data_IF_491144177689
#
_entry.id   IF_491144177689
#
_cell.length_a   1.000
_cell.length_b   1.000
_cell.length_c   1.000
_cell.angle_alpha   90.00
_cell.angle_beta   90.00
_cell.angle_gamma   90.00
#
_symmetry.space_group_name_H-M   'P 1'
#
loop_
_entity.id
_entity.type
_entity.pdbx_description
1 polymer ?
#
# COMPACT_ATOMS: atom_id res chain seq x y z
N UNK A 1 -13.50 28.80 0.98
CA UNK A 1 -12.39 27.60 1.05
C UNK A 1 -11.28 27.75 1.73
N UNK A 2 -10.17 26.94 2.01
CA UNK A 2 -8.69 27.29 2.77
C UNK A 2 -7.83 27.22 1.09
N UNK A 3 -6.92 28.40 0.97
CA UNK A 3 -6.56 27.92 -0.26
C UNK A 3 -5.45 26.50 -0.01
N UNK A 4 -5.84 25.62 -1.21
CA UNK A 4 -5.07 24.11 -1.31
C UNK A 4 -3.76 24.24 -0.98
N UNK A 5 -3.00 26.07 -1.64
CA UNK A 5 -1.27 25.70 -1.30
C UNK A 5 -0.89 25.93 0.25
N UNK A 6 -1.67 26.32 1.19
CA UNK A 6 -1.66 25.63 2.14
C UNK A 6 -2.39 24.60 3.30
N UNK A 7 -3.13 23.60 2.33
CA UNK A 7 -3.08 22.38 2.85
C UNK A 7 -2.11 21.14 2.58
N UNK A 8 -2.32 20.20 3.81
CA UNK A 8 -1.98 19.01 3.55
C UNK A 8 -2.92 17.58 3.99
N UNK A 9 -2.61 16.69 3.05
CA UNK A 9 -3.11 15.67 3.33
C UNK A 9 -2.01 15.07 3.72
N UNK A 10 -1.94 14.07 5.05
CA UNK A 10 -1.42 13.10 5.49
C UNK A 10 -1.73 11.59 5.77
N UNK A 11 -0.89 10.89 4.69
CA UNK A 11 -0.79 9.06 4.89
C UNK A 11 -0.08 8.56 5.66
N UNK A 12 -0.77 7.65 6.71
CA UNK A 12 -0.27 7.25 7.66
C UNK A 12 -0.68 5.40 7.46
N UNK A 13 0.05 4.50 7.48
CA UNK A 13 0.13 3.11 7.52
C UNK A 13 0.87 2.12 8.45
N UNK A 14 -0.11 1.61 9.33
CA UNK A 14 0.18 0.70 9.84
C UNK A 14 1.00 -0.68 9.30
N UNK A 15 1.95 -0.83 9.43
CA UNK A 15 3.35 -1.76 8.91
C UNK A 15 3.26 -3.49 9.60
N UNK A 16 2.84 -3.19 10.61
CA UNK A 16 2.58 -4.50 10.97
C UNK A 16 1.55 -4.73 12.59
N UNK A 17 1.25 -5.79 12.79
CA UNK A 17 0.32 -5.95 13.78
C UNK A 17 0.34 -5.40 15.17
N UNK A 18 1.94 -5.65 15.26
CA UNK A 18 2.69 -5.46 16.67
C UNK A 18 2.62 -3.84 17.20
N UNK A 19 2.94 -2.91 15.94
CA UNK A 19 2.67 -1.33 16.25
C UNK A 19 1.59 -0.98 16.93
N UNK A 20 1.84 -0.67 18.18
CA UNK A 20 1.00 0.25 18.83
C UNK A 20 0.49 1.25 18.13
N UNK A 21 -1.06 1.93 18.62
CA UNK A 21 -1.75 2.83 18.73
C UNK A 21 -0.61 3.90 18.99
N UNK A 22 -0.05 3.88 19.86
CA UNK A 22 0.86 5.23 20.54
C UNK A 22 2.00 5.66 19.58
N UNK A 23 2.69 4.58 18.91
CA UNK A 23 3.64 5.25 17.73
C UNK A 23 2.86 5.87 16.85
N UNK A 24 1.69 5.15 16.09
CA UNK A 24 1.17 5.61 15.12
C UNK A 24 0.74 6.97 15.54
N UNK A 25 0.32 7.26 16.83
CA UNK A 25 -0.34 8.56 17.38
C UNK A 25 0.84 9.76 17.02
N UNK A 26 2.34 8.58 17.53
CA UNK A 26 3.84 9.57 17.65
C UNK A 26 4.09 9.92 16.09
N UNK A 27 3.77 9.37 14.85
CA UNK A 27 4.54 9.53 14.07
C UNK A 27 3.41 10.56 13.14
N UNK A 28 1.85 10.49 13.76
CA UNK A 28 0.79 11.75 13.33
C UNK A 28 1.23 13.15 13.86
N UNK A 29 1.81 12.77 15.04
CA UNK A 29 2.31 14.19 15.85
C UNK A 29 3.38 14.70 15.04
N UNK A 30 4.26 14.19 15.00
CA UNK A 30 5.44 14.35 14.08
C UNK A 30 4.95 15.37 12.55
N UNK A 31 4.10 14.84 11.96
CA UNK A 31 3.70 15.29 10.70
C UNK A 31 2.95 16.03 10.75
N UNK A 32 1.53 16.68 12.12
CA UNK A 32 1.26 17.72 12.55
C UNK A 32 2.54 18.73 12.88
N UNK A 33 3.20 18.43 13.76
CA UNK A 33 4.09 19.57 13.63
C UNK A 33 5.11 20.15 12.56
N UNK A 34 5.45 18.70 11.82
CA UNK A 34 6.16 19.23 10.15
C UNK A 34 5.11 20.44 9.58
N UNK A 35 3.94 20.45 9.11
CA UNK A 35 3.10 20.87 8.56
C UNK A 35 2.39 22.17 9.38
N UNK A 36 2.40 22.83 10.56
CA UNK A 36 2.82 23.59 10.93
C UNK A 36 4.08 24.70 11.38
N UNK A 37 4.83 24.13 11.20
CA UNK A 37 6.55 24.85 11.01
C UNK A 37 6.42 25.22 9.89
N UNK A 38 5.82 24.61 8.22
CA UNK A 38 5.96 24.83 7.29
C UNK A 38 4.71 25.68 6.84
N UNK A 39 3.83 26.18 8.01
CA UNK A 39 2.86 27.13 7.65
C UNK A 39 1.19 26.30 6.79
N UNK A 40 1.63 24.88 7.26
CA UNK A 40 0.28 23.95 6.58
C UNK A 40 -0.19 23.58 7.40
N UNK A 41 -1.72 23.39 6.92
CA UNK A 41 -3.18 23.05 8.07
C UNK A 41 -3.04 21.22 7.76
N UNK A 42 -3.05 20.62 8.39
CA UNK A 42 -4.21 19.30 8.20
C UNK A 42 -4.92 19.45 7.58
N UNK A 43 -5.74 18.87 6.37
CA UNK A 43 -6.92 18.98 5.68
C UNK A 43 -7.42 17.65 5.82
N UNK A 44 -6.52 16.78 6.07
CA UNK A 44 -6.78 14.84 6.16
C UNK A 44 -6.07 14.49 6.78
N UNK A 45 -6.30 12.91 7.33
CA UNK A 45 -5.52 12.09 7.55
C UNK A 45 -6.22 10.75 7.23
N UNK A 46 -5.28 9.88 5.99
CA UNK A 46 -5.69 8.68 5.45
C UNK A 46 -4.99 7.54 6.45
N UNK A 47 -5.28 6.95 6.62
CA UNK A 47 -4.72 6.17 7.77
C UNK A 47 -5.32 4.38 7.35
N UNK A 48 -4.22 3.50 6.60
CA UNK A 48 -4.21 2.64 6.22
C UNK A 48 -3.75 1.30 7.33
N UNK A 49 -4.86 0.42 7.22
CA UNK A 49 -4.55 -0.59 8.31
C UNK A 49 -4.68 -2.10 7.58
N UNK A 50 -3.57 -2.68 8.17
CA UNK A 50 -3.18 -3.81 7.64
C UNK A 50 -4.34 -4.87 8.32
N UNK A 51 -5.20 -5.86 7.36
CA UNK A 51 -5.99 -6.56 7.58
C UNK A 51 -5.05 -8.00 7.45
N UNK A 52 -4.91 -8.63 8.76
CA UNK A 52 -3.82 -10.16 8.54
C UNK A 52 -4.61 -10.76 7.92
N UNK A 53 -5.07 -10.93 6.91
CA UNK A 53 -6.18 -12.40 5.89
C UNK A 53 -5.82 -11.81 4.70
N UNK A 54 -5.61 -10.88 4.40
CA UNK A 54 -5.94 -11.17 2.43
C UNK A 54 -4.65 -11.14 1.95
N UNK A 55 -3.99 -11.91 1.32
CA UNK A 55 -3.03 -11.65 0.25
C UNK A 55 -3.41 -10.51 -0.99
N UNK A 56 -4.53 -9.83 -0.33
CA UNK A 56 -4.86 -8.50 -1.50
C UNK A 56 -4.89 -7.41 -0.46
N UNK A 57 -4.01 -6.89 0.18
CA UNK A 57 -3.98 -5.27 0.72
C UNK A 57 -4.31 -4.40 -0.49
N UNK A 58 -5.41 -3.64 -0.66
CA UNK A 58 -6.44 -2.99 -1.44
C UNK A 58 -6.60 -1.52 -0.75
N UNK A 59 -4.73 -0.71 -1.26
CA UNK A 59 -5.03 0.49 -0.80
C UNK A 59 -5.53 1.49 -0.82
N UNK A 60 -6.32 1.72 -0.91
CA UNK A 60 -7.69 2.44 -0.73
C UNK A 60 -7.70 3.76 -0.53
N UNK A 61 -6.28 3.45 1.07
CA UNK A 61 -6.45 5.42 1.41
C UNK A 61 -5.38 5.74 0.94
N UNK A 62 -4.04 5.08 0.18
CA UNK A 62 -3.04 5.99 -0.45
C UNK A 62 -3.70 6.28 -1.50
N UNK A 63 -4.50 5.54 -2.66
CA UNK A 63 -5.13 6.07 -3.32
C UNK A 63 -6.32 7.20 -3.76
N UNK A 64 -7.17 7.52 -2.35
CA UNK A 64 -7.87 8.63 -2.14
C UNK A 64 -6.58 9.52 -1.57
N UNK A 65 -5.41 9.75 -0.94
CA UNK A 65 -4.79 10.58 -0.84
C UNK A 65 -4.25 11.26 -2.18
N UNK A 66 -3.72 10.27 -2.84
CA UNK A 66 -3.38 10.88 -4.31
C UNK A 66 -4.27 11.11 -4.95
N UNK A 67 -5.17 10.84 -5.21
CA UNK A 67 -6.50 12.03 -5.38
C UNK A 67 -7.10 13.04 -4.96
N UNK A 68 -6.72 12.87 -3.46
CA UNK A 68 -6.99 14.72 -3.61
C UNK A 68 -6.92 15.46 -3.49
N UNK A 69 -5.07 15.20 -3.77
CA UNK A 69 -3.95 15.97 -4.74
C UNK A 69 -4.29 16.26 -6.19
N UNK A 70 -4.76 14.91 -7.09
CA UNK A 70 -4.77 14.86 -8.33
C UNK A 70 -6.13 16.06 -8.27
N UNK A 71 -6.77 16.32 -7.36
CA UNK A 71 -8.15 16.57 -7.36
C UNK A 71 -8.19 17.97 -6.88
N UNK A 72 -6.92 18.42 -6.32
CA UNK A 72 -6.36 19.85 -6.06
C UNK A 72 -7.17 20.22 -4.54
N UNK A 73 -7.74 18.90 -3.82
CA UNK A 73 -8.07 19.57 -2.34
C UNK A 73 -6.99 20.30 -1.79
N UNK A 74 -5.68 19.51 -2.02
CA UNK A 74 -5.17 20.01 -0.99
C UNK A 74 -3.29 20.02 -2.32
N UNK A 75 -2.23 20.42 -1.74
CA UNK A 75 -1.16 20.89 -2.69
C UNK A 75 0.18 19.96 -2.07
N UNK A 76 0.13 19.50 -0.52
CA UNK A 76 0.69 18.76 -0.14
C UNK A 76 0.33 17.15 0.22
N UNK A 77 1.07 16.24 -0.12
CA UNK A 77 1.06 15.02 0.00
C UNK A 77 2.31 14.93 1.31
N UNK A 78 1.62 14.46 2.76
CA UNK A 78 2.98 14.06 3.90
C UNK A 78 2.95 12.87 3.92
N UNK A 79 3.89 11.62 3.88
CA UNK A 79 3.84 10.50 5.14
C UNK A 79 4.97 10.99 6.04
N UNK A 80 4.68 9.94 6.88
CA UNK A 80 5.94 9.48 8.17
C UNK A 80 7.02 9.15 7.53
N UNK A 81 6.83 8.56 6.56
CA UNK A 81 8.22 7.60 6.36
C UNK A 81 7.69 7.31 4.38
N UNK A 82 8.53 7.35 3.45
CA UNK A 82 8.87 6.88 2.33
C UNK A 82 8.53 5.48 2.25
N UNK A 83 9.22 4.44 3.12
CA UNK A 83 9.00 2.95 3.34
C UNK A 83 7.37 2.57 3.70
N UNK A 84 6.74 3.54 3.64
CA UNK A 84 5.16 3.10 4.19
C UNK A 84 4.64 2.98 2.64
N UNK A 85 4.79 3.47 1.58
CA UNK A 85 4.80 2.95 0.57
C UNK A 85 5.82 1.50 0.18
N UNK A 86 4.75 0.53 0.46
CA UNK A 86 5.32 -1.22 0.42
C UNK A 86 5.60 -0.64 -1.64
N UNK A 87 6.39 -1.98 -2.37
CA UNK A 87 7.27 -2.09 -3.44
C UNK A 87 5.92 -2.01 -4.48
N UNK A 88 4.82 -2.13 -4.58
CA UNK A 88 3.81 -1.70 -5.76
C UNK A 88 3.28 -0.46 -5.16
N UNK A 89 3.19 0.07 -4.27
CA UNK A 89 3.22 1.84 -3.86
C UNK A 89 4.11 2.63 -4.30
N UNK A 90 5.35 1.99 -3.91
CA UNK A 90 6.49 2.45 -4.74
C UNK A 90 6.82 2.97 -5.73
N UNK A 91 6.30 1.31 -6.16
CA UNK A 91 6.74 1.60 -7.95
C UNK A 91 5.31 2.60 -8.68
N UNK A 92 4.60 3.05 -7.68
CA UNK A 92 3.26 3.76 -8.59
C UNK A 92 4.13 5.69 -8.03
N UNK A 93 4.81 5.85 -7.18
CA UNK A 93 5.24 7.29 -6.54
C UNK A 93 5.86 7.67 -7.97
N UNK A 94 6.89 7.25 -9.11
CA UNK A 94 7.77 7.87 -9.57
C UNK A 94 6.81 8.44 -11.13
N UNK A 95 5.99 7.71 -11.14
CA UNK A 95 4.66 8.75 -12.30
C UNK A 95 3.79 9.89 -11.19
N UNK A 96 3.60 9.42 -10.02
CA UNK A 96 2.78 10.42 -9.36
C UNK A 96 3.77 11.51 -9.02
N UNK A 97 5.33 11.61 -9.19
CA UNK A 97 6.12 12.59 -8.58
C UNK A 97 6.05 13.87 -9.97
N UNK A 98 5.64 13.40 -11.47
CA UNK A 98 5.76 13.70 -12.48
C UNK A 98 4.20 14.61 -12.49
N UNK A 99 2.72 14.48 -12.31
CA UNK A 99 1.66 14.45 -11.93
C UNK A 99 1.81 15.67 -11.02
N UNK A 100 2.49 15.69 -9.67
CA UNK A 100 2.45 16.52 -8.81
C UNK A 100 3.18 18.00 -9.00
N UNK A 101 4.02 17.77 -9.76
CA UNK A 101 5.07 18.82 -10.64
C UNK A 101 4.10 19.28 -11.34
N UNK A 102 3.40 18.88 -12.44
CA UNK A 102 2.55 19.67 -13.39
C UNK A 102 1.44 20.33 -12.54
N UNK A 103 1.19 20.47 -11.53
CA UNK A 103 -0.20 20.55 -10.53
C UNK A 103 0.48 21.49 -9.29
N UNK A 104 1.73 21.92 -9.75
CA UNK A 104 2.71 22.56 -8.35
C UNK A 104 2.70 22.13 -7.07
N UNK A 105 2.79 20.35 -6.84
CA UNK A 105 2.02 20.01 -5.84
C UNK A 105 3.13 19.50 -5.19
N UNK A 106 3.26 18.74 -4.02
CA UNK A 106 4.27 18.01 -3.18
C UNK A 106 4.31 16.73 -2.48
N UNK A 107 5.45 16.09 -2.51
CA UNK A 107 5.44 14.83 -1.85
C UNK A 107 6.45 15.15 -0.79
N UNK A 108 6.18 14.69 0.58
CA UNK A 108 6.72 14.88 1.86
C UNK A 108 6.89 13.76 2.55
N UNK A 109 8.14 13.54 2.89
CA UNK A 109 8.33 12.61 3.91
C UNK A 109 9.13 12.90 5.33
N UNK A 110 8.34 13.06 6.33
CA UNK A 110 8.60 14.08 7.44
C UNK A 110 9.67 13.05 8.13
N UNK A 111 9.95 11.87 8.64
CA UNK A 111 11.01 11.26 9.43
C UNK A 111 12.56 11.28 8.14
N UNK A 112 12.58 11.11 6.78
CA UNK A 112 13.79 11.39 6.09
C UNK A 112 13.81 12.81 5.39
N UNK A 113 13.38 14.00 5.99
CA UNK A 113 13.86 15.60 6.14
C UNK A 113 13.02 15.09 4.33
N UNK A 114 12.58 14.62 3.56
CA UNK A 114 12.35 14.43 2.11
C UNK A 114 11.59 15.48 1.46
N UNK A 115 11.96 16.33 0.77
CA UNK A 115 10.35 16.85 -0.10
C UNK A 115 10.70 17.19 -1.88
N UNK A 116 10.04 16.60 -2.19
CA UNK A 116 9.73 17.03 -3.15
C UNK A 116 10.39 18.03 -4.68
N UNK A 117 9.51 19.36 -3.79
CA UNK A 117 9.71 20.32 -4.66
C UNK A 117 11.00 21.07 -4.14
N UNK A 118 11.91 20.75 -2.54
CA UNK A 118 13.54 20.86 -2.34
C UNK A 118 14.53 19.88 -2.50
N UNK A 119 14.55 18.98 -3.87
CA UNK A 119 15.36 18.16 -4.57
C UNK A 119 15.12 17.00 -3.95
N UNK A 120 14.65 16.59 -3.26
CA UNK A 120 13.79 15.32 -2.66
C UNK A 120 13.19 14.46 -4.01
N UNK A 121 12.72 14.74 -4.77
CA UNK A 121 12.42 13.99 -5.67
C UNK A 121 13.29 13.22 -6.85
N UNK A 122 14.74 13.47 -7.06
CA UNK A 122 15.65 12.33 -7.24
C UNK A 122 15.19 10.94 -6.37
N UNK A 123 15.50 11.33 -4.77
CA UNK A 123 15.51 10.04 -4.03
C UNK A 123 14.63 9.36 -3.70
N UNK A 124 13.23 10.20 -4.34
CA UNK A 124 11.73 9.51 -4.10
C UNK A 124 11.47 8.57 -6.03
N UNK A 125 12.41 9.04 -6.60
CA UNK A 125 12.31 8.34 -7.80
C UNK A 125 13.06 7.33 -7.40
N UNK A 126 14.42 7.22 -7.24
CA UNK A 126 15.40 6.23 -7.31
C UNK A 126 14.86 4.76 -6.48
N UNK A 127 13.99 5.37 -5.27
CA UNK A 127 13.09 4.35 -4.02
C UNK A 127 11.77 4.28 -4.99
N UNK A 128 11.55 4.73 -5.68
CA UNK A 128 10.24 4.00 -6.79
C UNK A 128 10.78 2.90 -7.86
N UNK A 129 11.93 3.34 -7.87
CA UNK A 129 12.19 2.39 -9.60
C UNK A 129 12.61 1.04 -8.84
N UNK A 130 13.71 1.09 -7.76
CA UNK A 130 14.10 -0.10 -6.58
C UNK A 130 12.95 -1.14 -6.77
N UNK A 131 11.88 -0.03 -5.59
CA UNK A 131 10.68 -1.07 -5.36
C UNK A 131 10.01 -1.66 -6.29
N UNK A 132 9.85 -0.99 -7.65
CA UNK A 132 9.74 -1.53 -8.84
C UNK A 132 10.39 -2.34 -9.84
N UNK A 133 11.51 -2.54 -9.43
CA UNK A 133 12.49 -4.13 -9.39
C UNK A 133 12.37 -5.13 -8.86
N UNK A 134 12.27 -4.58 -7.09
CA UNK A 134 11.63 -5.82 -6.47
C UNK A 134 10.36 -6.43 -6.62
N UNK A 135 9.34 -5.43 -7.31
CA UNK A 135 8.41 -6.31 -7.73
C UNK A 135 8.06 -6.72 -8.84
N UNK A 136 9.35 -6.50 -9.50
CA UNK A 136 8.84 -7.48 -11.50
C UNK A 136 10.09 -8.62 -10.64
N UNK A 137 10.69 -8.88 -9.83
CA UNK A 137 11.53 -10.24 -9.61
C UNK A 137 10.77 -11.17 -8.59
N UNK A 138 9.80 -10.63 -7.80
CA UNK A 138 8.84 -11.16 -7.23
C UNK A 138 8.28 -12.05 -7.96
N UNK A 139 7.54 -11.43 -9.24
CA UNK A 139 6.30 -11.73 -10.23
C UNK A 139 7.38 -12.83 -11.14
N UNK A 140 8.39 -12.83 -11.11
CA UNK A 140 9.07 -13.63 -12.00
C UNK A 140 9.26 -14.93 -11.52
N UNK A 141 9.86 -14.54 -9.60
CA UNK A 141 9.49 -16.09 -8.74
C UNK A 141 8.22 -16.62 -8.99
N UNK A 142 7.45 -15.74 -8.24
CA UNK A 142 6.38 -16.77 -8.36
C UNK A 142 5.53 -17.00 -10.09
N UNK A 143 5.84 -16.55 -10.97
CA UNK A 143 5.51 -17.41 -12.37
C UNK A 143 6.64 -18.98 -12.38
N UNK A 144 8.07 -18.73 -12.28
CA UNK A 144 8.37 -19.96 -12.40
C UNK A 144 7.91 -21.01 -11.23
N UNK A 145 8.26 -20.72 -9.96
CA UNK A 145 7.40 -21.72 -9.04
C UNK A 145 6.37 -22.33 -9.51
N UNK A 146 5.21 -21.56 -10.47
CA UNK A 146 3.86 -22.05 -10.73
C UNK A 146 4.48 -22.73 -12.22
N UNK A 147 5.72 -22.51 -13.12
CA UNK A 147 5.66 -23.62 -14.12
C UNK A 147 6.19 -24.40 -13.62
N UNK A 148 7.21 -24.84 -13.09
CA UNK A 148 7.86 -25.87 -11.81
C UNK A 148 6.56 -26.76 -11.38
N UNK A 149 5.82 -25.96 -10.47
CA UNK A 149 4.18 -27.13 -10.35
C UNK A 149 3.94 -27.84 -11.35
N UNK A 150 3.61 -26.93 -11.95
CA UNK A 150 2.66 -27.68 -13.65
C UNK A 150 3.34 -28.13 -14.13
N UNK A 151 4.55 -28.33 -14.37
CA UNK A 151 5.51 -29.36 -15.17
C UNK A 151 5.69 -30.53 -14.08
N UNK A 152 5.77 -30.54 -12.78
CA UNK A 152 5.90 -31.57 -11.61
C UNK A 152 4.19 -32.55 -11.78
N UNK A 153 3.16 -31.85 -12.12
CA UNK A 153 1.77 -32.52 -12.39
C UNK A 153 1.04 -31.71 -11.13
N UNK A 154 1.72 -31.01 -9.73
CA UNK A 154 0.87 -30.58 -8.64
C UNK A 154 0.73 -29.15 -9.11
N UNK A 155 -1.24 -29.29 -9.54
CA UNK A 155 -1.80 -28.44 -9.56
C UNK A 155 -1.91 -27.89 -8.14
N UNK A 156 -1.85 -26.44 -7.57
CA UNK A 156 -2.26 -25.86 -6.27
C UNK A 156 -3.45 -26.50 -5.76
N UNK A 157 -3.06 -27.29 -4.70
CA UNK A 157 -4.25 -27.85 -4.13
C UNK A 157 -4.20 -26.69 -2.69
N UNK A 158 -4.94 -26.10 -2.70
CA UNK A 158 -4.97 -25.57 -1.19
C UNK A 158 -5.14 -27.22 -0.53
N UNK A 159 -3.93 -27.40 0.12
CA UNK A 159 -4.10 -28.72 0.89
C UNK A 159 -4.97 -28.45 2.39
N UNK A 160 -6.53 -28.52 2.73
CA UNK A 160 -7.30 -29.00 3.74
C UNK A 160 -7.06 -30.49 3.40
N UNK A 161 -6.80 -30.95 4.83
CA UNK A 161 -6.73 -32.56 5.19
C UNK A 161 -5.41 -33.11 5.03
N UNK A 162 -4.37 -32.99 5.84
CA UNK A 162 -3.88 -34.27 6.31
C UNK A 162 -3.80 -34.07 7.67
N UNK A 163 -4.74 -33.90 8.87
CA UNK A 163 -4.65 -34.28 10.30
C UNK A 163 -5.98 -35.40 10.21
N UNK A 164 -5.63 -36.48 10.50
CA UNK A 164 -6.74 -37.60 10.81
C UNK A 164 -6.67 -38.19 10.04
N UNK A 165 -5.95 -39.73 9.90
CA UNK A 165 -6.03 -40.69 8.77
C UNK A 165 -6.73 -41.60 8.93
N UNK A 166 -7.83 -41.57 8.03
CA UNK A 166 -8.79 -42.70 7.51
C UNK A 166 -8.82 -43.18 6.19
N UNK A 167 -8.92 -44.22 5.75
CA UNK A 167 -9.03 -44.34 4.39
C UNK A 167 -9.65 -44.08 3.58
N UNK A 168 -10.38 -43.37 2.16
CA UNK A 168 -12.19 -43.25 1.35
C UNK A 168 -12.44 -44.64 1.16
N UNK A 169 -13.23 -44.97 1.53
CA UNK A 169 -14.53 -46.03 1.16
C UNK A 169 -14.72 -45.66 -0.82
N UNK A 170 -14.55 -46.78 -1.68
CA UNK A 170 -15.38 -46.08 -2.45
C UNK A 170 -16.34 -46.79 -2.32
N UNK A 171 -17.84 -46.21 -2.22
CA UNK A 171 -18.75 -46.57 -2.77
C UNK A 171 -20.09 -45.14 -2.48
N UNK A 172 -20.56 -44.15 -3.46
CA UNK A 172 -22.16 -44.00 -3.36
C UNK A 172 -22.16 -42.50 -3.91
N UNK A 173 -22.50 -42.94 -5.68
CA UNK A 173 -22.66 -41.93 -6.30
C UNK A 173 -24.55 -42.19 -6.60
N UNK A 174 -25.19 -40.95 -6.01
CA UNK A 174 -26.54 -40.54 -5.85
C UNK A 174 -27.19 -39.88 -5.03
N UNK A 175 -27.62 -38.34 -6.26
CA UNK A 175 -29.17 -37.94 -5.65
C UNK A 175 -28.67 -35.97 -5.52
N UNK A 176 -29.57 -36.12 -6.52
CA UNK A 176 -30.43 -34.69 -6.91
C UNK A 176 -30.42 -34.02 -5.86
N UNK A 177 -30.48 -32.37 -5.80
CA UNK A 177 -31.31 -31.66 -4.95
C UNK A 177 -30.71 -30.28 -4.57
N UNK A 178 -30.68 -29.58 -4.74
CA UNK A 178 -31.16 -27.87 -5.00
C UNK A 178 -30.43 -27.23 -3.55
N UNK A 179 -30.03 -26.13 -3.67
CA UNK A 179 -30.35 -24.36 -3.11
C UNK A 179 -29.12 -23.34 -3.32
N UNK A 180 -29.41 -22.64 -3.97
CA UNK A 180 -28.52 -21.31 -3.46
C UNK A 180 -28.77 -21.06 -2.67
N UNK A 181 -27.63 -20.17 -1.56
CA UNK A 181 -27.99 -18.56 -1.28
C UNK A 181 -26.82 -18.25 -0.71
N UNK A 182 -27.37 -17.02 -0.57
CA UNK A 182 -26.19 -15.63 -1.33
C UNK A 182 -25.55 -15.45 0.50
#
# INVERSE_FOLDING_TARGET
>A
MSDPSGLMDAYLRRSNKKEDLATLRGHLREVVRWAQANGLQIRHVWFEQLSASKTYVRRREFEKATQAIMDGKSKTLGVWKADRFDRRGMGAVGRLLDEFDRRQARLVSVSEGLDSSQGGRMVFAILSERAREEAKDMAKRVRIGHDSHKAEGRRGVASWEVVYGLPPDPGVWSGVGVSVRI
#
